data_IF_852114732761
#
_entry.id   IF_852114732761
#
_cell.length_a   1.000
_cell.length_b   1.000
_cell.length_c   1.000
_cell.angle_alpha   90.00
_cell.angle_beta   90.00
_cell.angle_gamma   90.00
#
_symmetry.space_group_name_H-M   'P 1'
#
loop_
_entity.id
_entity.type
_entity.pdbx_description
1 polymer ?
#
# COMPACT_ATOMS: atom_id res chain seq x y z
N UNK A 1 -35.94 33.38 52.69
CA UNK A 1 -36.86 31.83 52.42
C UNK A 1 -35.87 31.51 52.07
N UNK A 2 -35.77 29.64 52.47
CA UNK A 2 -34.97 29.06 52.16
C UNK A 2 -35.36 28.30 51.05
N UNK A 3 -36.29 27.55 51.40
CA UNK A 3 -37.12 27.52 50.01
C UNK A 3 -37.01 28.14 48.76
N UNK A 4 -36.85 29.74 48.77
CA UNK A 4 -36.73 30.35 47.38
C UNK A 4 -35.16 30.52 46.67
N UNK A 5 -34.51 30.25 47.98
CA UNK A 5 -32.89 30.52 47.94
C UNK A 5 -33.03 28.82 47.33
N UNK A 6 -33.16 27.87 47.62
CA UNK A 6 -32.44 26.68 46.90
C UNK A 6 -33.22 26.55 45.44
N UNK A 7 -34.06 27.19 45.00
CA UNK A 7 -35.39 27.00 43.94
C UNK A 7 -34.22 27.88 42.58
N UNK A 8 -34.06 28.89 43.45
CA UNK A 8 -32.90 29.85 42.66
C UNK A 8 -31.12 29.32 42.08
N UNK A 9 -31.18 28.72 43.05
CA UNK A 9 -29.39 28.24 42.80
C UNK A 9 -29.79 26.62 42.19
N UNK A 10 -30.84 26.22 42.56
CA UNK A 10 -30.73 24.48 41.86
C UNK A 10 -31.44 25.06 39.93
N UNK A 11 -32.08 26.38 40.06
CA UNK A 11 -32.54 26.53 38.17
C UNK A 11 -31.00 27.52 37.94
N UNK A 12 -30.23 28.08 38.53
CA UNK A 12 -28.72 28.50 38.53
C UNK A 12 -28.01 27.38 37.52
N UNK A 13 -27.59 26.16 38.56
CA UNK A 13 -27.36 24.85 38.69
C UNK A 13 -27.40 23.91 36.88
N UNK A 14 -29.06 24.09 37.13
CA UNK A 14 -29.77 23.73 35.61
C UNK A 14 -29.18 24.24 34.57
N UNK A 15 -29.34 25.67 34.47
CA UNK A 15 -29.09 26.32 33.54
C UNK A 15 -27.55 26.41 33.05
N UNK A 16 -26.60 26.43 34.12
CA UNK A 16 -24.98 26.17 33.83
C UNK A 16 -24.81 24.30 33.49
N UNK A 17 -25.60 23.56 33.99
CA UNK A 17 -25.48 21.81 32.96
C UNK A 17 -25.82 22.07 31.99
N UNK A 18 -27.24 22.90 31.54
CA UNK A 18 -27.58 23.05 30.10
C UNK A 18 -26.62 23.42 29.00
N UNK A 19 -25.80 24.53 29.62
CA UNK A 19 -24.88 25.10 28.51
C UNK A 19 -23.92 24.20 28.19
N UNK A 20 -23.17 23.70 29.53
CA UNK A 20 -22.16 22.36 29.27
C UNK A 20 -22.68 21.43 28.28
N UNK A 21 -23.91 20.68 28.30
CA UNK A 21 -24.52 19.93 27.44
C UNK A 21 -24.11 20.59 25.83
N UNK A 22 -25.00 21.47 25.53
CA UNK A 22 -25.11 22.72 24.67
C UNK A 22 -23.03 22.35 23.99
N UNK A 23 -22.47 23.18 24.67
CA UNK A 23 -21.12 22.97 24.42
C UNK A 23 -20.37 21.29 24.06
N UNK A 24 -21.16 20.66 24.37
CA UNK A 24 -19.99 19.34 24.33
C UNK A 24 -21.08 18.43 22.90
N UNK A 25 -22.55 18.57 22.58
CA UNK A 25 -23.25 18.65 21.06
C UNK A 25 -22.04 18.55 20.73
N UNK A 26 -22.60 20.09 20.27
CA UNK A 26 -21.39 21.05 19.13
C UNK A 26 -20.20 20.34 18.63
N UNK A 27 -20.11 20.27 19.87
CA UNK A 27 -18.36 20.02 20.03
C UNK A 27 -17.84 18.33 19.58
N UNK A 28 -18.57 17.69 19.88
CA UNK A 28 -18.74 16.07 19.55
C UNK A 28 -19.19 16.33 17.87
N UNK A 29 -20.00 16.81 17.52
CA UNK A 29 -20.91 16.98 16.05
C UNK A 29 -19.29 17.36 15.49
N UNK A 30 -18.10 18.36 15.30
CA UNK A 30 -17.68 18.89 15.12
C UNK A 30 -15.94 18.09 15.17
N UNK A 31 -15.96 17.33 16.26
CA UNK A 31 -14.62 16.42 16.42
C UNK A 31 -15.06 14.88 15.28
N UNK A 32 -16.20 14.74 15.28
CA UNK A 32 -16.77 13.62 14.47
C UNK A 32 -16.53 13.64 12.80
N UNK A 33 -16.81 14.90 12.59
CA UNK A 33 -16.71 15.36 11.27
C UNK A 33 -15.43 15.47 10.62
N UNK A 34 -14.09 15.96 11.55
CA UNK A 34 -13.23 15.96 11.29
C UNK A 34 -12.41 14.76 11.25
N UNK A 35 -13.02 13.40 11.97
CA UNK A 35 -12.49 12.17 11.73
C UNK A 35 -13.20 11.64 10.56
N UNK A 36 -14.39 11.80 10.00
CA UNK A 36 -14.80 10.81 8.71
C UNK A 36 -14.36 11.57 7.32
N UNK A 37 -14.08 12.74 7.52
CA UNK A 37 -12.58 13.37 6.54
C UNK A 37 -10.95 13.22 6.22
N UNK A 38 -10.89 12.15 7.31
CA UNK A 38 -9.47 11.77 7.40
C UNK A 38 -9.29 10.84 6.25
N UNK A 39 -9.23 10.96 5.03
CA UNK A 39 -8.69 9.70 4.27
C UNK A 39 -8.02 8.70 5.28
N UNK A 40 -8.18 7.89 6.13
CA UNK A 40 -7.16 6.93 6.21
C UNK A 40 -6.24 6.62 5.33
N UNK A 41 -5.35 7.28 5.54
CA UNK A 41 -4.03 7.60 4.96
C UNK A 41 -3.63 6.12 5.30
N UNK A 42 -3.94 5.45 3.92
CA UNK A 42 -3.59 3.53 3.98
C UNK A 42 -1.97 3.85 3.96
N UNK A 43 -1.79 3.39 5.27
CA UNK A 43 -0.34 2.87 5.57
C UNK A 43 -0.45 2.42 5.00
N UNK A 44 0.65 2.03 3.80
CA UNK A 44 0.80 1.40 2.75
C UNK A 44 1.58 0.12 3.68
N UNK A 45 1.03 -1.26 3.65
CA UNK A 45 1.22 -2.13 4.49
C UNK A 45 2.73 -2.42 4.62
N UNK A 46 3.20 -1.89 5.93
CA UNK A 46 4.58 -2.26 5.87
C UNK A 46 4.96 -3.25 4.95
N UNK A 47 5.72 -3.72 3.66
CA UNK A 47 6.02 -5.09 2.98
C UNK A 47 6.50 -5.79 4.12
N UNK A 48 5.68 -6.77 4.47
CA UNK A 48 6.80 -8.28 5.12
C UNK A 48 7.71 -8.44 4.85
N UNK A 49 8.41 -7.58 3.79
CA UNK A 49 9.99 -7.73 3.54
C UNK A 49 11.02 -6.77 4.48
N UNK A 50 10.06 -6.26 5.03
CA UNK A 50 11.13 -4.83 6.51
C UNK A 50 11.37 -5.45 7.33
N UNK A 51 10.43 -6.50 7.72
CA UNK A 51 10.52 -6.63 9.44
C UNK A 51 11.05 -8.12 9.14
N UNK A 52 10.88 -8.85 8.22
CA UNK A 52 12.03 -10.33 7.99
C UNK A 52 13.76 -10.62 7.73
N UNK A 53 14.17 -9.12 7.80
CA UNK A 53 15.67 -9.34 7.25
C UNK A 53 15.57 -9.85 6.40
N UNK A 54 15.13 -10.38 5.18
CA UNK A 54 14.95 -10.86 4.30
C UNK A 54 15.27 -9.67 3.02
N UNK A 55 16.98 -9.53 2.76
CA UNK A 55 17.60 -9.15 1.82
C UNK A 55 17.20 -10.23 0.87
N UNK A 56 16.60 -9.98 -0.50
CA UNK A 56 15.88 -10.22 -1.44
C UNK A 56 17.43 -10.31 -2.76
N UNK A 57 17.94 -11.29 -2.13
CA UNK A 57 19.49 -11.48 -2.81
C UNK A 57 19.08 -12.11 -4.60
N UNK A 58 18.15 -10.67 -5.00
CA UNK A 58 18.13 -11.09 -6.87
C UNK A 58 19.36 -11.78 -7.43
N UNK A 59 19.17 -12.87 -8.11
CA UNK A 59 20.59 -13.79 -8.13
C UNK A 59 21.28 -12.95 -8.34
N UNK A 60 22.71 -13.28 -7.38
CA UNK A 60 24.18 -12.72 -7.97
C UNK A 60 24.21 -13.55 -9.31
N UNK A 61 24.77 -12.40 -10.37
CA UNK A 61 25.44 -13.02 -11.31
C UNK A 61 26.61 -13.13 -11.28
N UNK A 62 27.36 -14.31 -10.58
CA UNK A 62 28.77 -14.98 -10.94
C UNK A 62 28.41 -16.35 -10.70
N UNK A 63 28.97 -16.88 -12.16
CA UNK A 63 29.83 -17.66 -12.38
C UNK A 63 29.08 -19.19 -10.93
N UNK A 64 28.82 -20.08 -11.58
CA UNK A 64 29.30 -21.87 -11.17
C UNK A 64 28.56 -22.61 -10.41
N UNK A 65 27.88 -23.14 -10.79
CA UNK A 65 28.30 -24.83 -9.91
C UNK A 65 27.11 -25.29 -8.88
N UNK A 66 25.86 -26.54 -9.26
CA UNK A 66 25.65 -27.30 -8.09
C UNK A 66 24.06 -27.06 -7.70
N UNK A 67 23.65 -28.21 -8.35
CA UNK A 67 22.01 -28.24 -8.17
C UNK A 67 21.76 -28.81 -6.29
N UNK A 68 20.38 -28.91 -5.86
CA UNK A 68 19.66 -29.85 -6.31
C UNK A 68 18.11 -29.26 -5.87
N UNK A 69 17.26 -29.91 -6.57
CA UNK A 69 16.18 -29.86 -6.77
C UNK A 69 15.21 -29.87 -5.20
N UNK A 70 13.43 -29.24 -5.45
CA UNK A 70 12.27 -30.16 -4.79
C UNK A 70 11.36 -28.62 -5.35
N UNK A 71 10.19 -28.23 -6.26
CA UNK A 71 9.54 -29.13 -7.30
C UNK A 71 7.76 -28.77 -7.39
N UNK A 72 7.94 -28.54 -8.70
CA UNK A 72 6.81 -28.26 -9.31
C UNK A 72 6.75 -27.61 -10.51
N UNK A 73 6.29 -26.95 -11.54
CA UNK A 73 6.15 -26.99 -12.45
C UNK A 73 6.40 -26.20 -13.43
N UNK A 74 7.20 -26.16 -14.97
CA UNK A 74 7.10 -25.54 -16.24
C UNK A 74 8.07 -24.70 -16.11
N UNK A 75 9.13 -24.56 -16.15
CA UNK A 75 9.85 -23.30 -17.10
C UNK A 75 10.13 -23.29 -18.20
N UNK A 76 9.08 -23.30 -18.76
CA UNK A 76 9.48 -22.70 -20.31
C UNK A 76 9.56 -21.13 -20.53
N UNK A 77 11.49 -21.17 -20.47
CA UNK A 77 11.55 -19.61 -20.76
C UNK A 77 10.57 -19.14 -22.18
N UNK A 78 9.77 -18.14 -21.18
CA UNK A 78 8.36 -17.56 -22.44
C UNK A 78 9.58 -16.17 -22.62
N UNK A 79 10.19 -16.66 -23.81
CA UNK A 79 11.05 -15.16 -24.68
C UNK A 79 10.25 -14.01 -24.39
N UNK A 80 10.74 -13.16 -24.41
CA UNK A 80 9.97 -11.67 -24.75
C UNK A 80 9.88 -11.30 -26.26
N UNK A 81 9.03 -10.75 -26.24
CA UNK A 81 8.95 -9.75 -27.62
C UNK A 81 9.63 -8.69 -28.14
N UNK A 82 10.45 -8.45 -27.24
CA UNK A 82 11.63 -7.42 -27.51
C UNK A 82 12.97 -8.18 -27.11
N UNK A 83 13.22 -9.04 -26.58
CA UNK A 83 14.30 -9.66 -26.62
C UNK A 83 15.25 -9.95 -27.35
N UNK A 84 16.79 -10.13 -27.60
CA UNK A 84 17.33 -10.71 -28.91
C UNK A 84 16.87 -12.02 -29.14
N UNK A 85 17.04 -12.05 -30.27
CA UNK A 85 16.40 -13.11 -30.71
C UNK A 85 17.43 -14.59 -31.02
N UNK A 86 17.07 -15.70 -30.48
CA UNK A 86 17.93 -17.20 -30.27
C UNK A 86 18.38 -16.78 -31.49
N UNK A 87 17.81 -16.42 -32.68
CA UNK A 87 18.43 -17.07 -34.03
C UNK A 87 20.03 -16.44 -34.29
N UNK A 88 20.34 -15.58 -33.12
CA UNK A 88 21.65 -15.12 -32.97
C UNK A 88 21.65 -14.02 -34.15
N UNK A 89 20.54 -13.31 -34.83
CA UNK A 89 20.48 -12.25 -35.97
C UNK A 89 20.78 -11.07 -35.58
N UNK A 90 21.79 -10.17 -36.07
CA UNK A 90 22.78 -9.00 -35.93
C UNK A 90 21.89 -8.21 -36.54
N UNK A 91 21.84 -7.00 -36.51
CA UNK A 91 21.53 -5.77 -37.77
C UNK A 91 22.83 -5.05 -37.92
N UNK A 92 22.81 -4.42 -39.51
CA UNK A 92 24.11 -4.44 -39.93
C UNK A 92 25.02 -3.46 -39.08
N UNK A 93 24.50 -2.54 -37.84
CA UNK A 93 24.91 -2.15 -36.69
C UNK A 93 26.10 -2.91 -35.55
N UNK A 94 25.68 -3.92 -36.13
CA UNK A 94 26.22 -5.24 -35.19
C UNK A 94 25.39 -5.44 -34.03
N UNK A 95 24.33 -4.84 -34.01
CA UNK A 95 23.04 -4.85 -32.62
C UNK A 95 22.10 -5.90 -32.99
N UNK A 96 22.23 -6.92 -31.91
CA UNK A 96 21.02 -7.90 -32.12
C UNK A 96 19.57 -8.00 -32.27
N UNK A 97 19.28 -8.50 -33.04
CA UNK A 97 17.84 -8.24 -33.61
C UNK A 97 16.71 -9.00 -32.77
N UNK A 98 15.59 -8.37 -32.21
CA UNK A 98 14.47 -8.06 -31.29
C UNK A 98 13.70 -9.50 -31.78
N UNK A 99 13.50 -10.37 -31.07
CA UNK A 99 12.43 -11.49 -31.69
C UNK A 99 11.37 -10.80 -32.24
N UNK A 100 10.25 -10.53 -31.93
CA UNK A 100 9.30 -9.38 -32.89
C UNK A 100 9.83 -9.12 -34.35
N UNK A 101 11.55 -8.96 -34.75
CA UNK A 101 11.45 -8.54 -35.39
C UNK A 101 12.60 -9.72 -36.38
N UNK A 102 12.55 -10.61 -35.70
CA UNK A 102 12.94 -12.37 -36.52
C UNK A 102 12.43 -12.93 -36.37
N UNK A 103 12.10 -13.83 -35.24
CA UNK A 103 11.18 -15.83 -35.33
C UNK A 103 9.73 -14.80 -35.06
N UNK A 104 9.62 -13.74 -34.35
CA UNK A 104 7.89 -13.50 -34.24
C UNK A 104 7.46 -11.95 -34.51
N UNK A 105 7.55 -11.94 -36.03
CA UNK A 105 6.82 -11.16 -36.68
C UNK A 105 5.70 -11.93 -36.72
N UNK A 106 5.03 -13.02 -37.14
CA UNK A 106 3.57 -13.17 -37.04
C UNK A 106 2.77 -13.53 -35.62
N UNK A 107 3.52 -13.34 -34.62
CA UNK A 107 2.63 -13.19 -32.99
C UNK A 107 2.38 -11.62 -32.54
#
# INVERSE_FOLDING_TARGET
DPLVEYKKESFRMFNEFMAMVEKQVVYSLFKMSVIAQRPQAVQPAKSLLDQGGLKLSGARKSADGGVTESGAGATGDKIGRNDPCPCGATKDDGTPVKYKKCHGKEK
#
